data_IF_820167270025
#
_entry.id   IF_820167270025
#
_cell.length_a   1.000
_cell.length_b   1.000
_cell.length_c   1.000
_cell.angle_alpha   90.00
_cell.angle_beta   90.00
_cell.angle_gamma   90.00
#
_symmetry.space_group_name_H-M   'P 1'
#
loop_
_entity.id
_entity.type
_entity.pdbx_description
1 polymer ?
#
# COMPACT_ATOMS: atom_id res chain seq x y z
N UNK A 1 -17.23 -13.82 -15.27
CA UNK A 1 -17.57 -13.35 -13.91
C UNK A 1 -15.90 -12.95 -13.65
N UNK A 2 -15.09 -13.79 -14.10
CA UNK A 2 -13.75 -12.71 -13.38
C UNK A 2 -13.27 -11.54 -14.26
N UNK A 3 -13.37 -11.18 -15.57
CA UNK A 3 -13.22 -10.15 -15.94
C UNK A 3 -13.91 -8.47 -14.86
N UNK A 4 -15.06 -8.66 -14.61
CA UNK A 4 -15.46 -7.59 -14.15
C UNK A 4 -15.28 -7.34 -12.64
N UNK A 5 -15.34 -8.33 -11.68
CA UNK A 5 -14.34 -8.18 -10.44
C UNK A 5 -13.05 -8.12 -10.46
N UNK A 6 -11.90 -8.46 -11.35
CA UNK A 6 -10.69 -7.72 -11.52
C UNK A 6 -10.60 -6.51 -12.01
N UNK A 7 -11.52 -5.79 -13.03
CA UNK A 7 -11.69 -4.55 -13.33
C UNK A 7 -12.04 -3.24 -12.35
N UNK A 8 -13.42 -4.13 -11.54
CA UNK A 8 -13.79 -3.26 -10.06
C UNK A 8 -12.59 -2.69 -9.63
N UNK A 9 -12.10 -4.28 -9.34
CA UNK A 9 -10.50 -4.05 -7.87
C UNK A 9 -9.89 -2.99 -8.91
N UNK A 10 -9.21 -3.29 -9.89
CA UNK A 10 -8.33 -2.00 -10.29
C UNK A 10 -9.09 -0.80 -10.16
N UNK A 11 -10.00 -0.33 -10.56
CA UNK A 11 -10.60 0.96 -10.49
C UNK A 11 -10.58 1.10 -8.73
N UNK A 12 -10.89 0.48 -8.32
CA UNK A 12 -10.96 0.58 -6.48
C UNK A 12 -9.90 0.93 -6.16
N UNK A 13 -8.91 0.35 -6.42
CA UNK A 13 -7.37 0.36 -6.13
C UNK A 13 -6.60 1.78 -6.58
N UNK A 14 -6.76 1.87 -7.67
CA UNK A 14 -6.35 3.45 -8.12
C UNK A 14 -7.26 4.79 -7.64
N UNK A 15 -8.22 4.37 -6.84
CA UNK A 15 -9.20 5.53 -6.18
C UNK A 15 -8.84 5.39 -4.65
N UNK A 16 -8.23 3.93 -4.31
CA UNK A 16 -7.73 4.01 -3.03
C UNK A 16 -6.20 4.90 -2.88
N UNK A 17 -5.59 4.29 -3.42
CA UNK A 17 -3.98 4.98 -3.80
C UNK A 17 -4.36 6.66 -4.04
N UNK A 18 -4.78 6.88 -4.45
CA UNK A 18 -5.13 8.60 -4.58
C UNK A 18 -5.97 9.29 -3.21
N UNK A 19 -6.35 8.70 -2.88
CA UNK A 19 -7.15 8.78 -0.91
C UNK A 19 -5.59 8.55 -0.22
N UNK A 20 -5.37 7.07 -0.04
CA UNK A 20 -3.88 7.23 0.60
C UNK A 20 -3.19 8.17 0.19
N UNK A 21 -2.77 8.78 -0.85
CA UNK A 21 -1.55 9.72 -1.23
C UNK A 21 -2.03 11.21 -0.77
N UNK A 22 -3.23 11.46 -0.77
CA UNK A 22 -4.06 12.80 -0.25
C UNK A 22 -3.66 12.50 1.57
N UNK A 23 -3.66 11.60 2.38
CA UNK A 23 -3.88 11.19 3.58
C UNK A 23 -2.27 11.81 4.33
N UNK A 24 -1.42 10.92 3.39
CA UNK A 24 0.31 11.24 3.28
C UNK A 24 0.11 12.39 3.14
N UNK A 25 -0.50 13.27 2.51
CA UNK A 25 0.35 14.64 2.14
C UNK A 25 0.19 15.86 3.16
N UNK A 26 -0.60 14.93 4.19
CA UNK A 26 -1.49 15.51 5.25
C UNK A 26 -1.27 15.90 6.38
N UNK A 27 -0.40 14.08 6.33
CA UNK A 27 0.18 13.64 7.77
C UNK A 27 1.08 12.37 7.01
N UNK A 28 2.21 12.63 6.65
CA UNK A 28 3.56 12.25 5.88
C UNK A 28 3.68 11.23 7.34
N UNK A 29 3.47 10.93 8.40
CA UNK A 29 3.96 9.72 9.51
C UNK A 29 2.99 9.15 9.54
N UNK A 30 1.48 9.35 9.38
CA UNK A 30 0.83 8.49 9.06
C UNK A 30 0.57 6.95 8.59
N UNK A 31 1.37 5.82 9.49
CA UNK A 31 1.95 4.96 9.10
C UNK A 31 0.84 3.66 8.75
N UNK A 32 -0.42 4.09 8.86
CA UNK A 32 -1.67 3.36 8.31
C UNK A 32 -1.80 3.55 7.11
N UNK A 33 -1.74 4.53 6.15
CA UNK A 33 -1.64 5.26 5.29
C UNK A 33 -0.84 4.32 4.36
N UNK A 34 0.43 4.61 4.81
CA UNK A 34 1.81 3.93 4.15
C UNK A 34 1.49 2.51 4.30
N UNK A 35 1.10 1.78 5.14
CA UNK A 35 0.81 0.18 4.72
C UNK A 35 0.14 -0.04 4.05
N UNK A 36 -1.31 0.83 3.94
CA UNK A 36 -2.60 0.19 3.44
C UNK A 36 -1.83 0.32 1.65
N UNK A 37 -1.24 1.36 1.51
CA UNK A 37 -0.89 1.82 0.13
C UNK A 37 0.48 1.14 -0.22
N UNK A 38 0.91 0.07 0.32
CA UNK A 38 2.04 -0.75 0.07
C UNK A 38 1.07 -1.63 -0.16
N UNK A 39 0.04 -1.94 0.96
CA UNK A 39 -0.83 -3.90 0.61
C UNK A 39 -1.46 -3.57 -0.86
N UNK A 40 -1.96 -2.66 -1.28
CA UNK A 40 -2.45 -2.13 -2.38
C UNK A 40 -1.76 -2.42 -3.43
N UNK A 41 -0.60 -1.68 -3.92
CA UNK A 41 0.77 -1.77 -4.49
C UNK A 41 0.97 -3.28 -5.05
N UNK A 42 1.16 -4.12 -3.80
CA UNK A 42 0.96 -5.62 -3.33
C UNK A 42 0.32 -6.46 -4.41
N UNK A 43 -0.86 -5.87 -4.25
CA UNK A 43 -1.94 -7.24 -4.71
C UNK A 43 -2.22 -6.46 -6.63
N UNK A 44 -1.62 -5.01 -6.67
CA UNK A 44 -1.46 -4.86 -8.00
C UNK A 44 -0.18 -5.54 -8.47
N UNK A 45 0.47 -6.11 -7.96
CA UNK A 45 2.08 -6.94 -8.28
C UNK A 45 3.17 -6.30 -8.28
N UNK A 46 3.10 -4.68 -7.95
CA UNK A 46 4.22 -3.71 -7.52
C UNK A 46 4.51 -3.76 -6.76
N UNK A 47 5.64 -5.10 -6.61
CA UNK A 47 6.31 -4.89 -5.18
C UNK A 47 7.67 -4.32 -4.87
N UNK A 48 7.33 -3.62 -6.03
CA UNK A 48 8.85 -2.33 -5.76
C UNK A 48 8.40 -1.01 -4.75
N UNK A 49 7.16 -0.83 -5.83
CA UNK A 49 6.32 0.26 -4.70
C UNK A 49 5.58 0.40 -3.51
N UNK A 50 5.60 -1.27 -3.40
CA UNK A 50 5.21 -1.70 -1.64
C UNK A 50 6.79 -1.55 -1.07
N UNK A 51 7.83 -1.96 -1.43
CA UNK A 51 9.40 -1.96 -0.93
C UNK A 51 9.48 -0.55 -0.25
N UNK A 52 8.96 0.41 -1.07
CA UNK A 52 9.26 1.59 -0.87
C UNK A 52 8.56 2.31 0.36
N UNK A 53 7.19 2.11 0.56
CA UNK A 53 5.95 2.49 1.46
C UNK A 53 6.69 1.27 2.52
N UNK A 54 7.58 0.23 2.80
CA UNK A 54 8.09 -0.29 3.92
C UNK A 54 9.34 0.64 3.90
N UNK A 55 10.14 0.98 3.70
CA UNK A 55 11.69 1.92 3.93
C UNK A 55 10.90 3.09 4.97
N UNK A 56 10.04 3.67 4.43
CA UNK A 56 9.10 4.72 5.42
C UNK A 56 8.89 4.33 6.31
N UNK A 57 7.70 3.06 6.29
CA UNK A 57 7.23 2.11 7.52
C UNK A 57 8.47 2.56 8.77
N UNK A 58 9.39 1.84 7.95
CA UNK A 58 10.60 1.42 8.73
C UNK A 58 11.06 2.20 9.78
N UNK A 59 11.29 3.61 9.43
CA UNK A 59 11.56 4.49 9.99
C UNK A 59 10.48 5.21 10.98
N UNK A 60 9.23 4.80 10.64
CA UNK A 60 8.07 5.45 11.62
C UNK A 60 7.61 4.31 12.39
N UNK A 61 7.46 3.53 12.18
CA UNK A 61 6.54 1.82 13.10
C UNK A 61 7.53 0.93 12.08
N UNK A 62 8.73 0.21 13.09
CA UNK A 62 9.13 -1.13 12.18
C UNK A 62 8.36 -2.40 12.69
N UNK A 63 7.02 -2.43 13.99
CA UNK A 63 6.29 -3.43 13.63
C UNK A 63 5.68 -3.29 12.41
N UNK A 64 4.70 -2.31 12.16
CA UNK A 64 4.15 -2.49 11.03
C UNK A 64 5.03 -2.79 9.35
N UNK A 65 6.20 -2.19 9.74
CA UNK A 65 6.91 -2.48 8.37
C UNK A 65 7.34 -4.08 8.22
N UNK A 66 8.10 -4.59 9.48
CA UNK A 66 8.03 -6.06 8.99
C UNK A 66 6.58 -6.92 8.96
N UNK A 67 5.65 -6.36 9.08
CA UNK A 67 4.24 -6.99 8.82
C UNK A 67 4.43 -6.80 7.07
N UNK A 68 4.50 -5.53 6.52
CA UNK A 68 3.98 -5.58 5.04
C UNK A 68 5.53 -5.86 4.51
N UNK A 69 6.42 -6.17 4.78
CA UNK A 69 7.54 -6.72 4.50
C UNK A 69 7.41 -8.13 4.50
N UNK A 70 7.05 -8.94 5.61
CA UNK A 70 6.32 -10.33 5.48
C UNK A 70 5.51 -10.60 4.19
N UNK A 71 4.62 -9.52 3.87
CA UNK A 71 3.52 -9.71 2.88
C UNK A 71 4.23 -9.52 1.51
N UNK A 72 4.98 -8.90 1.49
CA UNK A 72 6.12 -8.52 0.09
C UNK A 72 6.84 -9.71 -0.26
N UNK A 73 7.45 -10.57 1.04
CA UNK A 73 7.99 -11.72 0.82
C UNK A 73 7.42 -13.05 0.63
N UNK A 74 6.07 -13.33 0.90
CA UNK A 74 5.20 -14.36 1.47
C UNK A 74 4.99 -14.63 -0.43
#
# INVERSE_FOLDING_TARGET
>A
YGLGWAYSQLKDYEKAIGAFKQVIRIQPDYTFAHYSLGMIYLVQGDKNAALDEYKILKDLDQDTADKLFDMIYK
#
